data_IF_409526344486
#
_entry.id   IF_409526344486
#
_cell.length_a   1.000
_cell.length_b   1.000
_cell.length_c   1.000
_cell.angle_alpha   90.00
_cell.angle_beta   90.00
_cell.angle_gamma   90.00
#
_symmetry.space_group_name_H-M   'P 1'
#
loop_
_entity.id
_entity.type
_entity.pdbx_description
1 polymer ?
#
# COMPACT_ATOMS: atom_id res chain seq x y z
N UNK A 1 9.16 7.91 0.58
CA UNK A 1 9.21 9.12 0.26
C UNK A 1 9.74 8.79 -1.93
N UNK A 2 11.10 8.33 -1.32
CA UNK A 2 11.91 8.57 -2.78
C UNK A 2 11.45 8.10 -4.09
N UNK A 3 10.39 7.07 -3.72
CA UNK A 3 10.06 6.11 -4.83
C UNK A 3 8.43 7.02 -5.46
N UNK A 4 7.96 7.59 -4.80
CA UNK A 4 6.63 8.57 -5.14
C UNK A 4 7.22 9.81 -6.08
N UNK A 5 8.13 10.42 -5.31
CA UNK A 5 8.87 11.71 -5.68
C UNK A 5 9.93 11.33 -7.15
N UNK A 6 10.35 10.26 -7.50
CA UNK A 6 11.03 9.66 -8.52
C UNK A 6 9.64 9.06 -9.65
N UNK A 7 8.58 8.85 -9.33
CA UNK A 7 7.41 8.70 -10.71
C UNK A 7 6.88 9.96 -10.61
N UNK A 8 7.10 10.81 -10.08
CA UNK A 8 6.76 12.02 -10.24
C UNK A 8 7.96 12.66 -11.03
N UNK A 9 9.08 12.79 -11.06
CA UNK A 9 9.58 13.05 -11.30
C UNK A 9 10.27 12.51 -12.57
N UNK A 10 9.89 11.32 -13.13
CA UNK A 10 10.07 10.81 -14.30
C UNK A 10 8.93 10.94 -15.34
N UNK A 11 7.94 11.28 -14.57
CA UNK A 11 6.41 11.65 -15.44
C UNK A 11 5.94 10.63 -16.58
N UNK A 12 5.79 11.46 -17.70
CA UNK A 12 5.22 10.59 -18.60
C UNK A 12 6.10 9.33 -19.30
N UNK A 13 6.10 8.18 -18.61
CA UNK A 13 6.98 7.36 -19.31
C UNK A 13 6.82 6.80 -20.81
N UNK A 14 7.85 6.59 -21.63
CA UNK A 14 8.11 6.62 -22.97
C UNK A 14 6.97 5.58 -23.73
N UNK A 15 6.30 6.28 -24.15
CA UNK A 15 5.48 5.50 -25.02
C UNK A 15 4.22 5.91 -24.41
N UNK A 16 4.18 6.80 -23.22
CA UNK A 16 2.51 6.57 -22.28
C UNK A 16 2.03 7.67 -22.73
N UNK A 17 0.57 7.81 -23.09
CA UNK A 17 -0.23 8.21 -22.92
C UNK A 17 -1.27 9.21 -21.95
N UNK A 18 -0.87 8.88 -21.05
CA UNK A 18 -0.84 9.80 -19.71
C UNK A 18 -0.01 9.97 -18.58
N UNK A 19 -0.04 11.20 -17.84
CA UNK A 19 0.66 11.91 -17.05
C UNK A 19 0.62 10.57 -15.71
N UNK A 20 1.30 10.34 -14.92
CA UNK A 20 1.24 9.53 -13.90
C UNK A 20 0.18 10.75 -12.65
N UNK A 21 -0.63 10.07 -12.07
CA UNK A 21 -1.28 10.71 -10.98
C UNK A 21 -1.18 9.79 -9.69
N UNK A 22 -0.23 10.72 -8.74
CA UNK A 22 -0.31 10.07 -7.71
C UNK A 22 -1.41 11.04 -6.26
N UNK A 23 -2.04 9.82 -5.07
CA UNK A 23 -2.42 10.60 -4.47
C UNK A 23 -1.99 10.69 -2.89
N UNK A 24 -2.10 11.58 -2.65
CA UNK A 24 -1.75 11.63 -1.04
C UNK A 24 -2.56 11.28 -0.48
N UNK A 25 -3.12 10.51 0.18
CA UNK A 25 -3.96 10.15 1.43
C UNK A 25 -4.08 9.98 2.73
N UNK A 26 -4.46 11.50 3.27
CA UNK A 26 -4.29 11.59 4.59
C UNK A 26 -5.30 11.19 5.32
N UNK A 27 -5.67 11.48 6.75
CA UNK A 27 -6.92 11.40 7.13
C UNK A 27 -7.06 12.84 8.42
N UNK A 28 -7.86 13.46 9.09
CA UNK A 28 -8.03 14.26 10.17
C UNK A 28 -7.07 13.74 11.17
N UNK A 29 -7.39 12.60 11.88
CA UNK A 29 -6.74 12.02 12.75
C UNK A 29 -5.25 12.04 12.48
N UNK A 30 -4.55 12.14 11.55
CA UNK A 30 -3.34 11.63 11.52
C UNK A 30 -2.10 12.95 11.09
N UNK A 31 -1.55 12.84 11.73
CA UNK A 31 -0.47 14.50 11.79
C UNK A 31 0.74 13.91 10.09
N UNK A 32 0.69 15.18 9.89
CA UNK A 32 1.68 15.05 8.58
C UNK A 32 2.00 14.78 7.06
N UNK A 33 0.23 15.13 6.87
CA UNK A 33 -0.22 14.81 5.43
C UNK A 33 0.47 16.38 4.75
N UNK A 34 0.10 17.64 5.13
CA UNK A 34 0.76 18.75 4.50
C UNK A 34 2.54 18.54 4.87
N UNK A 35 3.12 18.48 5.63
CA UNK A 35 4.47 18.27 6.01
C UNK A 35 4.89 17.47 4.65
N UNK A 36 4.46 16.24 4.48
CA UNK A 36 4.88 15.37 3.58
C UNK A 36 4.52 16.43 2.35
N UNK A 37 3.66 16.99 1.77
CA UNK A 37 3.18 17.54 0.57
C UNK A 37 4.31 18.30 0.59
N UNK A 38 4.13 19.06 1.53
CA UNK A 38 5.67 20.48 1.03
C UNK A 38 7.02 20.09 1.17
N UNK A 39 7.64 18.72 1.84
CA UNK A 39 8.30 18.14 1.24
C UNK A 39 8.51 17.56 -0.18
N UNK A 40 7.62 16.77 -0.73
CA UNK A 40 7.51 16.45 -2.26
C UNK A 40 7.74 17.76 -2.90
N UNK A 41 7.14 18.72 -2.64
CA UNK A 41 7.27 19.63 -3.53
C UNK A 41 8.55 20.32 -3.93
N UNK A 42 8.99 20.55 -2.11
CA UNK A 42 10.84 20.75 -1.95
C UNK A 42 11.64 19.97 -2.97
N UNK A 43 11.23 18.72 -2.68
CA UNK A 43 12.14 17.95 -3.66
C UNK A 43 12.12 17.86 -4.91
N UNK A 44 10.59 18.17 -5.22
CA UNK A 44 10.12 18.37 -7.26
C UNK A 44 10.83 19.71 -7.38
N UNK A 45 10.65 21.03 -6.87
CA UNK A 45 11.36 21.98 -6.76
C UNK A 45 13.02 21.48 -7.14
N UNK A 46 13.32 21.02 -6.18
CA UNK A 46 14.59 21.12 -6.52
C UNK A 46 15.14 19.99 -7.70
N UNK A 47 14.53 19.12 -7.67
CA UNK A 47 14.50 17.95 -8.95
C UNK A 47 14.40 19.07 -10.46
N UNK A 48 13.28 19.94 -10.49
CA UNK A 48 13.49 20.91 -11.73
C UNK A 48 14.37 21.46 -11.41
N UNK A 49 14.75 22.02 -10.63
CA UNK A 49 16.19 23.16 -10.77
C UNK A 49 17.36 22.29 -11.34
N UNK A 50 17.83 21.47 -10.77
CA UNK A 50 18.52 20.62 -11.17
C UNK A 50 18.52 19.93 -12.51
N UNK A 51 17.25 20.55 -13.24
CA UNK A 51 17.06 19.46 -14.52
C UNK A 51 16.98 17.92 -14.68
N UNK A 52 16.58 17.13 -13.73
CA UNK A 52 16.39 15.77 -13.36
C UNK A 52 15.06 15.34 -13.33
N UNK A 53 13.94 16.31 -13.66
CA UNK A 53 12.49 16.01 -14.10
C UNK A 53 12.75 16.26 -15.31
N UNK A 54 11.25 15.53 -16.01
CA UNK A 54 10.52 15.89 -16.79
C UNK A 54 9.98 17.08 -17.14
N UNK A 55 8.96 17.71 -16.09
CA UNK A 55 8.68 19.09 -15.84
C UNK A 55 9.68 20.09 -15.44
N UNK A 56 9.45 20.74 -16.34
CA UNK A 56 10.29 22.45 -16.55
C UNK A 56 9.56 23.22 -15.79
N UNK A 57 8.45 23.44 -14.79
CA UNK A 57 7.79 24.27 -13.95
C UNK A 57 6.43 23.19 -13.66
N UNK A 58 6.42 23.80 -12.27
CA UNK A 58 5.26 23.31 -11.07
C UNK A 58 4.20 24.57 -10.88
N UNK A 59 2.96 24.04 -10.83
CA UNK A 59 1.72 24.85 -10.57
C UNK A 59 1.45 23.83 -9.35
N UNK A 60 1.54 24.88 -8.40
CA UNK A 60 0.43 24.39 -6.79
C UNK A 60 -0.68 25.28 -7.14
N UNK A 61 -1.92 24.51 -6.85
CA UNK A 61 -3.45 24.48 -6.46
C UNK A 61 -3.40 24.48 -5.25
N UNK A 62 -3.77 25.69 -4.52
CA UNK A 62 -4.08 25.99 -3.09
C UNK A 62 -5.46 26.52 -2.81
N UNK A 63 -6.61 24.90 -2.22
CA UNK A 63 -7.74 25.01 -2.14
C UNK A 63 -7.90 24.86 -0.60
N UNK A 64 -6.93 24.17 0.23
CA UNK A 64 -7.26 23.82 1.78
C UNK A 64 -6.08 24.91 2.26
N UNK A 65 -5.46 25.62 2.50
CA UNK A 65 -4.22 26.13 2.34
C UNK A 65 -3.91 27.53 1.68
N UNK A 66 -3.97 28.61 2.95
CA UNK A 66 -3.14 30.06 2.04
C UNK A 66 -2.29 29.65 1.74
N UNK A 67 -1.68 30.35 0.29
CA UNK A 67 -1.02 30.26 -0.91
C UNK A 67 0.70 31.25 0.20
N UNK A 68 0.09 31.79 1.17
CA UNK A 68 1.24 32.41 2.31
C UNK A 68 2.45 30.96 2.46
N UNK A 69 1.49 30.05 2.90
CA UNK A 69 2.64 28.75 3.51
C UNK A 69 3.47 28.12 2.19
N UNK A 70 3.17 28.41 0.99
CA UNK A 70 3.94 27.47 0.27
C UNK A 70 4.77 28.85 -0.39
N UNK A 71 4.98 30.35 0.14
CA UNK A 71 5.86 31.42 -0.36
C UNK A 71 7.70 31.35 -0.07
N UNK A 72 7.59 29.66 1.62
CA UNK A 72 8.92 29.62 1.55
C UNK A 72 10.02 28.61 0.75
N UNK A 73 8.88 27.56 0.18
CA UNK A 73 9.24 26.52 -1.38
C UNK A 73 9.64 27.06 -2.57
N UNK A 74 9.10 28.81 -2.62
CA UNK A 74 9.22 29.78 -3.83
C UNK A 74 10.71 29.92 -3.05
N UNK A 75 11.60 29.33 -4.04
CA UNK A 75 13.46 30.22 -4.17
C UNK A 75 13.21 30.89 -4.90
N UNK A 76 13.35 32.75 -4.71
CA UNK A 76 12.90 33.75 -5.87
C UNK A 76 13.84 33.68 -7.12
N UNK A 77 15.01 32.72 -6.98
CA UNK A 77 16.31 32.01 -8.47
C UNK A 77 15.25 31.19 -8.65
N UNK A 78 14.28 30.74 -8.88
CA UNK A 78 13.71 29.40 -9.56
C UNK A 78 12.18 30.08 -9.77
N UNK A 79 11.95 30.75 -10.84
CA UNK A 79 11.38 31.46 -11.50
C UNK A 79 10.06 30.28 -12.69
N UNK A 80 10.45 28.84 -11.79
CA UNK A 80 9.19 28.06 -12.46
C UNK A 80 8.14 27.29 -11.44
N UNK A 81 8.04 27.90 -10.57
CA UNK A 81 7.18 27.58 -9.08
C UNK A 81 5.93 28.42 -8.89
N UNK A 82 4.86 27.84 -9.36
CA UNK A 82 3.54 29.01 -9.49
C UNK A 82 2.63 28.62 -8.20
N UNK A 83 2.04 28.83 -7.63
CA UNK A 83 0.30 29.23 -6.47
C UNK A 83 -0.51 29.49 -7.24
N UNK A 84 -1.47 28.98 -7.49
CA UNK A 84 -2.66 29.17 -7.69
C UNK A 84 -3.55 29.48 -6.07
N UNK A 85 -4.05 30.67 -6.21
CA UNK A 85 -4.76 30.99 -4.56
C UNK A 85 -5.99 30.64 -4.65
N UNK A 86 -6.48 30.18 -4.79
CA UNK A 86 -8.34 29.24 -4.22
C UNK A 86 -8.55 29.05 -3.48
N UNK A 87 -8.15 29.95 -2.52
CA UNK A 87 -7.98 29.94 -1.02
C UNK A 87 -8.54 31.07 -0.34
N UNK A 88 -7.81 31.71 -0.78
CA UNK A 88 -8.10 33.07 -0.19
C UNK A 88 -9.57 33.78 -0.45
N UNK A 89 -10.45 33.32 -1.64
CA UNK A 89 -11.31 33.83 -1.86
C UNK A 89 -12.30 32.84 -2.74
N UNK A 90 -12.20 31.18 -1.93
CA UNK A 90 -13.11 30.39 -3.20
C UNK A 90 -14.44 30.65 -3.85
N UNK A 91 -15.49 31.61 -2.83
CA UNK A 91 -16.52 32.19 -3.22
C UNK A 91 -16.78 33.13 -3.63
N UNK A 92 -16.25 33.88 -3.85
CA UNK A 92 -15.90 35.53 -4.68
C UNK A 92 -16.87 36.60 -3.71
N UNK A 93 -16.18 36.10 -2.63
CA UNK A 93 -17.14 37.28 -1.44
C UNK A 93 -16.47 38.72 -1.73
N UNK A 94 -15.15 38.53 -1.32
CA UNK A 94 -14.13 39.91 -2.20
C UNK A 94 -15.02 40.92 -3.07
N UNK A 95 -15.30 39.88 -4.40
CA UNK A 95 -15.87 40.78 -5.55
C UNK A 95 -17.42 41.35 -4.61
N UNK A 96 -17.74 41.03 -4.03
CA UNK A 96 -19.40 41.42 -3.64
C UNK A 96 -19.17 42.60 -2.78
N UNK A 97 -18.10 42.42 -1.67
CA UNK A 97 -17.64 43.11 -0.61
C UNK A 97 -17.24 44.34 -1.26
N UNK A 98 -16.85 44.55 -2.47
CA UNK A 98 -16.17 45.87 -3.28
C UNK A 98 -15.15 46.19 -2.11
N UNK A 99 -14.16 45.15 -1.88
CA UNK A 99 -13.21 44.66 -1.15
C UNK A 99 -12.14 44.85 -2.46
N UNK A 100 -11.75 45.88 -2.60
CA UNK A 100 -10.51 46.13 -4.11
C UNK A 100 -9.58 45.24 -3.15
N UNK A 101 -8.42 44.86 -3.84
CA UNK A 101 -7.61 44.23 -3.37
C UNK A 101 -6.78 45.55 -2.95
N UNK A 102 -6.27 45.50 -1.97
CA UNK A 102 -5.47 46.55 -1.59
C UNK A 102 -3.34 46.07 -2.52
N UNK A 103 -3.45 46.70 -3.55
CA UNK A 103 -2.92 46.37 -4.78
C UNK A 103 -1.57 45.18 -3.90
N UNK A 104 -2.39 43.97 -4.68
CA UNK A 104 -1.50 42.85 -4.03
C UNK A 104 -0.32 42.74 -4.76
N UNK A 105 0.99 43.04 -4.71
CA UNK A 105 2.60 43.14 -5.21
C UNK A 105 2.65 41.78 -5.64
N UNK A 106 2.29 41.64 -6.81
CA UNK A 106 2.52 40.14 -7.01
C UNK A 106 3.91 39.60 -7.61
N UNK A 107 3.92 38.94 -6.32
CA UNK A 107 5.40 38.11 -6.34
C UNK A 107 4.91 37.07 -7.70
N UNK A 108 6.22 37.24 -8.77
CA UNK A 108 5.54 36.58 -9.76
C UNK A 108 5.20 35.10 -9.75
N UNK A 109 5.06 34.47 -9.15
CA UNK A 109 4.85 33.16 -8.43
C UNK A 109 3.51 33.31 -8.18
N UNK A 110 2.24 33.88 -7.57
CA UNK A 110 1.43 33.72 -6.98
C UNK A 110 0.40 34.03 -7.65
N UNK A 111 -0.73 33.40 -8.24
CA UNK A 111 -2.22 34.12 -8.92
C UNK A 111 -3.37 33.41 -8.22
N UNK A 112 -3.83 35.21 -8.22
CA UNK A 112 -5.23 34.68 -7.13
C UNK A 112 -6.67 34.44 -8.51
N UNK A 113 -7.34 33.41 -7.44
CA UNK A 113 -8.49 32.62 -8.42
C UNK A 113 -9.29 32.28 -7.67
N UNK A 114 -10.33 33.98 -7.49
CA UNK A 114 -11.75 33.99 -7.13
C UNK A 114 -12.71 33.35 -7.39
N UNK A 115 -13.63 32.94 -6.62
CA UNK A 115 -14.75 32.34 -7.01
C UNK A 115 -14.65 31.09 -7.23
N UNK A 116 -13.91 30.33 -7.19
CA UNK A 116 -13.71 29.43 -8.75
C UNK A 116 -15.08 27.90 -7.80
N UNK A 117 -15.06 28.13 -6.49
CA UNK A 117 -16.29 27.09 -5.68
C UNK A 117 -17.22 27.59 -6.41
N UNK A 118 -17.84 28.67 -6.14
CA UNK A 118 -19.09 29.65 -6.63
C UNK A 118 -19.70 29.30 -7.73
N UNK A 119 -18.81 29.18 -8.85
CA UNK A 119 -18.82 29.45 -10.36
C UNK A 119 -18.93 27.99 -11.03
N UNK A 120 -20.31 28.04 -11.39
CA UNK A 120 -21.06 26.11 -12.02
C UNK A 120 -19.87 25.71 -12.96
N UNK A 121 -18.86 26.86 -13.53
CA UNK A 121 -18.23 26.03 -14.43
C UNK A 121 -16.49 26.24 -13.66
N UNK A 122 -16.79 25.97 -12.49
CA UNK A 122 -15.66 26.35 -11.82
C UNK A 122 -14.54 25.75 -12.36
N UNK A 123 -14.31 24.08 -12.32
CA UNK A 123 -13.89 22.99 -12.82
C UNK A 123 -13.20 23.38 -14.44
N UNK A 124 -13.60 23.80 -14.92
CA UNK A 124 -12.91 24.16 -16.66
C UNK A 124 -12.46 25.48 -16.79
N UNK A 125 -13.20 26.42 -15.55
CA UNK A 125 -12.18 27.69 -15.57
C UNK A 125 -10.71 27.08 -15.30
N UNK A 126 -10.73 26.31 -13.87
CA UNK A 126 -9.58 25.68 -13.32
C UNK A 126 -9.03 24.89 -14.35
N UNK A 127 -9.25 24.09 -15.45
CA UNK A 127 -8.02 23.59 -16.14
C UNK A 127 -8.07 24.60 -17.54
N UNK A 128 -8.65 25.68 -17.48
CA UNK A 128 -8.31 26.80 -18.80
C UNK A 128 -7.31 27.12 -18.43
N UNK A 129 -7.46 27.53 -16.78
CA UNK A 129 -6.10 28.48 -16.40
C UNK A 129 -4.70 27.51 -16.17
N UNK A 130 -5.31 26.11 -15.78
CA UNK A 130 -4.03 25.48 -15.63
C UNK A 130 -2.80 25.09 -16.97
N UNK A 131 -3.97 24.95 -18.17
CA UNK A 131 -3.68 25.21 -19.25
C UNK A 131 -2.75 26.15 -19.83
N UNK A 132 -3.25 27.34 -19.73
CA UNK A 132 -2.42 29.08 -20.10
C UNK A 132 -1.58 28.95 -19.18
N UNK A 133 -1.28 28.45 -17.77
CA UNK A 133 -0.19 28.49 -16.67
C UNK A 133 0.83 28.15 -17.52
N UNK A 134 0.77 27.11 -17.87
CA UNK A 134 1.53 26.00 -18.90
C UNK A 134 2.50 26.72 -19.76
N UNK A 135 2.08 27.62 -20.83
CA UNK A 135 1.99 28.40 -21.86
C UNK A 135 2.80 29.46 -21.32
N UNK A 136 2.30 30.18 -20.51
CA UNK A 136 3.13 31.17 -19.98
C UNK A 136 4.88 30.79 -19.43
N UNK A 137 4.86 30.09 -18.89
CA UNK A 137 6.19 29.48 -18.71
C UNK A 137 6.82 28.39 -19.41
N UNK A 138 6.32 28.66 -20.13
CA UNK A 138 6.76 27.84 -21.52
C UNK A 138 7.56 28.49 -22.65
N UNK A 139 9.02 28.60 -22.67
CA UNK A 139 9.46 29.41 -23.28
C UNK A 139 10.04 28.47 -24.48
N UNK A 140 9.07 27.48 -24.87
CA UNK A 140 9.51 26.53 -25.91
C UNK A 140 8.32 25.16 -26.06
N UNK A 141 8.06 25.06 -27.36
CA UNK A 141 7.51 23.73 -27.89
C UNK A 141 7.97 22.58 -27.07
N UNK A 142 7.09 22.05 -25.94
CA UNK A 142 7.25 21.01 -25.74
C UNK A 142 7.52 20.83 -24.17
N UNK A 143 7.43 21.91 -23.66
CA UNK A 143 7.39 22.11 -21.86
C UNK A 143 6.79 21.84 -20.86
N UNK A 144 6.78 21.03 -20.66
CA UNK A 144 5.56 19.92 -19.82
C UNK A 144 5.75 20.33 -18.06
N UNK A 145 4.59 20.24 -17.52
CA UNK A 145 4.59 21.30 -16.01
C UNK A 145 4.12 20.00 -15.23
N UNK A 146 4.99 19.98 -13.93
CA UNK A 146 4.23 19.36 -12.85
C UNK A 146 2.72 19.94 -11.85
N UNK A 147 1.53 19.30 -12.11
CA UNK A 147 0.29 20.03 -10.95
C UNK A 147 0.19 19.37 -10.15
N UNK A 148 -0.09 20.29 -9.18
CA UNK A 148 0.15 19.74 -7.03
C UNK A 148 -1.62 20.35 -6.62
N UNK A 149 -2.27 19.16 -6.71
CA UNK A 149 -3.24 19.99 -5.89
C UNK A 149 -2.99 19.44 -4.06
N UNK A 150 -3.21 20.66 -3.39
CA UNK A 150 -3.51 20.54 -1.98
C UNK A 150 -3.86 20.08 -1.11
N UNK A 151 -5.38 19.89 -1.47
CA UNK A 151 -6.08 19.04 -1.22
C UNK A 151 -7.53 19.17 -2.43
N UNK A 152 -8.12 17.77 -2.56
CA UNK A 152 -8.85 17.62 -3.95
C UNK A 152 -10.66 18.15 -3.02
N UNK A 153 -10.68 17.67 -1.63
CA UNK A 153 -11.67 17.96 -0.76
C UNK A 153 -12.57 19.09 -0.99
N UNK A 154 -12.31 20.02 -1.28
CA UNK A 154 -13.09 21.19 -1.24
C UNK A 154 -13.53 21.32 -2.62
N UNK A 155 -13.10 20.71 -3.85
CA UNK A 155 -13.53 20.42 -5.14
C UNK A 155 -14.53 19.24 -5.14
N UNK A 156 -14.26 18.12 -4.98
CA UNK A 156 -14.83 17.16 -4.31
C UNK A 156 -16.40 17.30 -3.89
N UNK A 157 -16.61 18.22 -2.70
CA UNK A 157 -17.51 18.44 -1.95
C UNK A 157 -18.39 19.64 -2.75
N UNK A 158 -18.02 20.32 -3.26
CA UNK A 158 -18.75 21.17 -4.11
C UNK A 158 -19.41 20.69 -5.54
N UNK A 159 -18.64 20.08 -6.20
CA UNK A 159 -18.86 19.21 -7.58
C UNK A 159 -18.96 17.92 -8.08
N UNK A 160 -18.67 17.39 -6.75
CA UNK A 160 -18.93 15.95 -7.13
C UNK A 160 -18.20 15.16 -7.37
N UNK A 161 -17.50 13.94 -6.67
CA UNK A 161 -16.44 13.01 -6.73
C UNK A 161 -16.64 12.61 -8.54
N UNK A 162 -17.71 12.45 -9.47
CA UNK A 162 -17.60 12.10 -10.62
C UNK A 162 -16.99 12.95 -11.68
N UNK A 163 -17.38 14.55 -11.31
CA UNK A 163 -16.57 15.55 -12.00
C UNK A 163 -15.31 15.58 -11.70
N UNK A 164 -14.77 15.46 -10.43
CA UNK A 164 -13.23 16.08 -10.41
C UNK A 164 -13.07 14.64 -10.89
N UNK A 165 -12.72 13.41 -10.74
CA UNK A 165 -12.57 11.95 -11.98
C UNK A 165 -12.51 12.95 -12.98
N UNK A 166 -13.20 13.37 -14.03
CA UNK A 166 -13.14 13.71 -14.77
C UNK A 166 -12.01 14.84 -15.18
N UNK A 167 -12.26 15.29 -14.57
CA UNK A 167 -11.25 17.21 -14.16
C UNK A 167 -9.43 16.28 -14.40
N UNK A 168 -9.41 15.64 -13.54
CA UNK A 168 -8.20 14.95 -13.18
C UNK A 168 -7.46 13.53 -14.52
N UNK A 169 -8.64 12.84 -14.99
CA UNK A 169 -8.62 12.21 -16.24
C UNK A 169 -8.26 13.36 -17.37
N UNK A 170 -8.29 14.52 -17.52
CA UNK A 170 -8.68 15.66 -18.60
C UNK A 170 -7.07 16.21 -18.03
N UNK A 171 -6.88 16.20 -17.16
CA UNK A 171 -5.54 16.79 -16.86
C UNK A 171 -4.39 15.57 -17.28
N UNK A 172 -4.52 14.59 -16.73
CA UNK A 172 -3.38 13.40 -17.41
C UNK A 172 -3.27 13.90 -19.04
N UNK A 173 -4.24 13.87 -19.70
CA UNK A 173 -4.48 13.92 -20.87
C UNK A 173 -3.79 14.90 -21.54
N UNK A 174 -3.46 16.10 -20.66
CA UNK A 174 -2.89 17.42 -21.72
C UNK A 174 -1.08 17.42 -21.65
N UNK A 175 -1.13 17.50 -23.07
CA UNK A 175 0.26 17.41 -23.61
C UNK A 175 1.45 18.25 -22.67
N UNK A 176 1.05 19.16 -21.58
CA UNK A 176 1.83 20.03 -21.11
C UNK A 176 1.47 19.71 -19.61
N UNK A 177 1.11 18.49 -19.13
CA UNK A 177 1.20 17.97 -17.74
C UNK A 177 2.29 16.96 -18.19
N UNK A 178 3.07 16.92 -16.89
CA UNK A 178 4.29 15.75 -17.27
C UNK A 178 3.83 14.92 -15.99
N UNK A 179 3.31 15.15 -14.65
CA UNK A 179 2.76 14.51 -13.17
C UNK A 179 1.78 15.09 -12.81
N UNK A 180 0.87 14.62 -11.73
CA UNK A 180 0.29 15.43 -10.60
C UNK A 180 -0.14 14.45 -9.84
N UNK A 181 0.37 15.30 -8.55
CA UNK A 181 0.13 15.34 -7.02
C UNK A 181 -1.22 15.71 -6.68
N UNK A 182 -1.53 15.23 -5.96
CA UNK A 182 -3.15 15.34 -5.57
C UNK A 182 -3.18 15.20 -4.34
N UNK A 183 -3.64 16.14 -3.00
CA UNK A 183 -3.89 15.84 -1.60
C UNK A 183 -5.29 15.14 -1.54
N UNK A 184 -5.69 14.82 -0.60
CA UNK A 184 -7.27 14.07 0.05
C UNK A 184 -7.32 13.73 1.17
N UNK A 185 -8.18 13.85 1.84
CA UNK A 185 -8.68 13.49 2.93
C UNK A 185 -9.37 12.13 2.92
N UNK A 186 -9.24 10.88 3.38
CA UNK A 186 -9.59 9.67 3.19
C UNK A 186 -11.18 9.38 3.86
N UNK A 187 -11.18 10.02 4.95
CA UNK A 187 -12.16 9.92 6.04
C UNK A 187 -13.80 11.04 5.97
N UNK A 188 -13.24 12.26 4.49
CA UNK A 188 -13.89 12.67 4.39
C UNK A 188 -15.02 11.95 3.14
N UNK A 189 -14.62 11.46 2.76
CA UNK A 189 -15.56 10.74 1.20
C UNK A 189 -15.20 9.18 1.20
N UNK A 190 -16.72 8.90 0.51
CA UNK A 190 -17.18 7.52 0.49
C UNK A 190 -16.77 6.66 -0.21
N UNK A 191 -16.18 5.32 0.29
CA UNK A 191 -15.78 4.61 0.05
C UNK A 191 -15.12 4.64 -1.69
N UNK A 192 -16.86 4.23 -3.00
CA UNK A 192 -16.97 4.07 -3.73
C UNK A 192 -15.80 5.30 -4.78
N UNK A 193 -15.84 6.41 -4.09
CA UNK A 193 -15.14 7.41 -4.98
C UNK A 193 -13.20 7.30 -4.68
N UNK A 194 -13.35 7.32 -3.71
CA UNK A 194 -11.90 6.45 -3.47
C UNK A 194 -11.41 5.44 -3.83
N UNK A 195 -11.79 4.28 -4.18
CA UNK A 195 -11.41 3.36 -4.83
C UNK A 195 -11.42 3.89 -6.81
N UNK A 196 -12.66 4.81 -6.98
CA UNK A 196 -12.37 5.16 -8.43
C UNK A 196 -11.06 5.97 -8.56
N UNK A 197 -10.79 7.19 -7.47
CA UNK A 197 -9.51 7.76 -7.81
C UNK A 197 -8.08 6.52 -7.64
N UNK A 198 -8.11 5.68 -6.59
CA UNK A 198 -7.44 4.92 -6.62
C UNK A 198 -7.30 3.94 -7.97
N UNK A 199 -8.30 3.62 -8.70
CA UNK A 199 -7.64 3.46 -9.92
C UNK A 199 -7.07 4.14 -10.98
N UNK A 200 -7.87 5.42 -11.09
CA UNK A 200 -7.01 6.17 -12.21
C UNK A 200 -5.80 6.92 -11.72
N UNK A 201 -5.06 6.21 -10.09
CA UNK A 201 -3.62 6.96 -9.27
C UNK A 201 -3.14 5.76 -10.64
N UNK A 202 -1.82 6.23 -10.67
CA UNK A 202 -0.63 5.55 -10.63
C UNK A 202 -0.13 5.02 -9.65
N UNK A 203 -0.48 5.55 -8.44
CA UNK A 203 -0.26 4.92 -7.21
C UNK A 203 -0.65 6.28 -6.03
N UNK A 204 -0.13 5.37 -4.69
CA UNK A 204 -0.85 6.33 -3.45
C UNK A 204 0.02 6.36 -2.39
N UNK A 205 -0.07 7.04 -1.99
CA UNK A 205 0.78 7.33 -0.05
C UNK A 205 -0.26 7.61 0.35
N UNK A 206 -0.39 6.70 1.34
CA UNK A 206 -1.12 6.32 2.51
C UNK A 206 -0.55 6.94 3.49
N UNK A 207 -1.52 7.84 4.50
CA UNK A 207 -0.69 8.15 5.86
C UNK A 207 -2.00 7.30 7.21
N UNK A 208 -1.22 6.51 7.52
CA UNK A 208 -1.90 5.85 9.08
C UNK A 208 -1.29 6.75 10.70
N UNK A 209 -2.19 6.22 11.05
CA UNK A 209 -1.83 6.43 12.84
C UNK A 209 -0.50 5.39 13.31
N UNK A 210 0.53 5.17 14.14
CA UNK A 210 1.63 4.40 13.87
C UNK A 210 1.31 4.10 15.45
N UNK A 211 1.53 2.42 14.98
CA UNK A 211 0.57 1.43 16.50
C UNK A 211 1.48 1.69 17.70
N UNK A 212 0.62 1.25 18.72
CA UNK A 212 1.56 1.46 20.46
C UNK A 212 2.83 0.82 19.93
N UNK A 213 3.09 -0.14 19.57
CA UNK A 213 4.40 -1.38 19.06
C UNK A 213 5.38 -0.77 18.51
N UNK A 214 4.96 -0.40 17.39
CA UNK A 214 5.79 0.23 16.39
C UNK A 214 6.35 1.83 17.23
N UNK A 215 5.53 2.36 18.02
CA UNK A 215 6.05 3.62 19.04
C UNK A 215 7.02 3.40 19.95
N UNK A 216 6.59 1.51 20.59
CA UNK A 216 7.71 1.35 21.48
C UNK A 216 8.73 0.54 21.31
N UNK A 217 9.09 0.46 20.06
CA UNK A 217 9.68 -0.09 19.60
C UNK A 217 10.72 0.64 18.97
N UNK A 218 10.10 1.82 18.08
CA UNK A 218 11.26 3.06 17.84
C UNK A 218 11.38 3.95 18.67
N UNK A 219 11.05 4.12 20.12
CA UNK A 219 11.32 4.45 21.23
C UNK A 219 12.29 3.87 21.96
N UNK A 220 12.42 2.53 21.92
CA UNK A 220 13.80 1.62 22.45
C UNK A 220 14.74 1.84 21.41
N UNK A 221 14.45 1.89 20.20
CA UNK A 221 15.66 1.60 18.98
C UNK A 221 16.49 2.53 18.35
N UNK A 222 15.79 3.89 18.41
CA UNK A 222 16.26 5.34 17.89
C UNK A 222 15.83 6.27 18.99
N UNK A 223 15.06 6.04 20.01
CA UNK A 223 14.82 6.83 21.10
C UNK A 223 13.95 8.33 20.53
N UNK A 224 13.36 7.99 19.11
CA UNK A 224 12.30 9.06 18.80
C UNK A 224 10.96 8.22 18.52
N UNK A 225 9.70 9.16 18.78
CA UNK A 225 8.81 7.87 19.08
C UNK A 225 7.92 8.46 17.76
N UNK A 226 7.78 7.49 16.19
CA UNK A 226 7.27 8.04 15.05
C UNK A 226 5.79 8.26 15.19
N UNK A 227 5.60 8.82 14.99
CA UNK A 227 4.07 9.68 14.49
C UNK A 227 2.96 9.26 13.48
N UNK A 228 3.70 8.38 12.62
CA UNK A 228 2.17 7.56 11.63
C UNK A 228 3.30 6.83 11.05
N UNK A 229 2.77 6.47 9.96
CA UNK A 229 3.54 5.49 8.72
C UNK A 229 2.80 5.87 7.84
N UNK A 230 3.72 5.52 6.90
CA UNK A 230 3.39 6.54 5.26
C UNK A 230 3.52 4.70 4.36
N UNK A 231 2.80 4.43 3.98
CA UNK A 231 2.69 3.19 3.33
C UNK A 231 2.30 3.79 1.41
N UNK A 232 3.18 3.50 0.16
CA UNK A 232 3.64 3.76 -0.83
C UNK A 232 3.24 2.50 -1.29
N UNK A 233 2.16 2.83 -2.56
CA UNK A 233 1.56 1.92 -3.00
C UNK A 233 1.56 1.87 -4.58
N UNK A 234 2.23 1.68 -5.61
CA UNK A 234 2.92 2.12 -6.76
C UNK A 234 2.77 1.28 -7.81
N UNK A 235 1.69 1.22 -8.89
CA UNK A 235 1.73 0.51 -10.16
C UNK A 235 2.59 0.41 -10.71
N UNK A 236 2.83 -0.82 -11.29
CA UNK A 236 3.86 -0.56 -12.19
C UNK A 236 3.23 -1.22 -14.05
N UNK A 237 4.01 -0.92 -14.83
CA UNK A 237 3.70 -0.99 -16.17
C UNK A 237 2.98 -2.68 -16.59
N UNK A 238 4.09 -3.32 -16.00
CA UNK A 238 3.52 -4.83 -15.85
C UNK A 238 2.35 -5.59 -14.84
N UNK A 239 1.73 -4.17 -14.45
CA UNK A 239 0.49 -4.87 -13.63
C UNK A 239 0.72 -5.15 -11.96
N UNK A 240 1.98 -5.37 -11.96
CA UNK A 240 2.76 -5.55 -10.54
C UNK A 240 2.98 -4.19 -9.81
N UNK A 241 2.36 -3.99 -8.52
CA UNK A 241 2.11 -3.57 -7.39
C UNK A 241 3.41 -3.54 -6.44
N UNK A 242 4.38 -1.91 -6.33
CA UNK A 242 4.94 -2.34 -5.03
C UNK A 242 5.03 -1.42 -4.62
N UNK A 243 4.84 -1.77 -2.84
CA UNK A 243 4.45 -1.54 -1.78
C UNK A 243 5.64 -1.54 -0.77
N UNK A 244 5.47 -0.27 -0.35
CA UNK A 244 6.84 0.26 0.61
C UNK A 244 6.28 0.98 1.66
N UNK A 245 6.68 0.43 3.00
CA UNK A 245 6.01 1.02 4.49
C UNK A 245 7.41 1.54 5.01
N UNK A 246 7.27 2.91 5.42
CA UNK A 246 8.26 3.45 6.30
C UNK A 246 7.17 3.94 7.44
N UNK A 247 7.76 4.40 8.92
CA UNK A 247 7.63 5.13 9.79
C UNK A 247 7.93 6.94 9.43
N UNK A 248 7.42 7.79 10.09
CA UNK A 248 7.77 8.79 9.77
C UNK A 248 7.36 9.47 11.16
N UNK A 249 8.27 10.43 11.62
CA UNK A 249 8.08 11.61 12.44
C UNK A 249 8.67 13.37 12.03
N UNK A 250 7.57 14.10 12.59
CA UNK A 250 7.70 15.56 12.26
C UNK A 250 8.97 15.97 13.65
N UNK A 251 9.24 16.68 12.85
CA UNK A 251 10.23 17.88 13.85
C UNK A 251 9.85 18.70 14.17
N UNK A 252 10.74 20.28 14.73
CA UNK A 252 9.60 21.25 15.32
C UNK A 252 9.54 21.89 14.33
N UNK A 253 10.15 21.99 13.00
CA UNK A 253 10.49 22.66 11.95
C UNK A 253 9.46 22.01 10.81
N UNK A 254 8.77 21.05 11.40
CA UNK A 254 7.32 20.67 10.50
C UNK A 254 8.40 19.85 9.37
N UNK A 255 9.28 19.25 9.50
CA UNK A 255 10.01 19.02 8.30
C UNK A 255 9.48 16.91 8.74
N UNK A 256 9.94 16.47 7.65
CA UNK A 256 9.70 14.85 7.98
C UNK A 256 10.61 14.21 7.85
N UNK A 257 10.87 13.21 8.93
CA UNK A 257 11.79 12.29 9.25
C UNK A 257 11.69 10.98 8.88
N UNK A 258 11.90 10.66 8.22
CA UNK A 258 11.56 9.03 7.78
C UNK A 258 12.31 7.60 7.95
N UNK A 259 11.97 6.88 8.78
CA UNK A 259 12.90 5.81 9.06
C UNK A 259 12.18 4.34 8.79
N UNK A 260 12.87 3.66 8.31
CA UNK A 260 12.77 2.26 8.27
C UNK A 260 12.23 1.41 9.32
N UNK A 261 11.36 0.62 9.05
CA UNK A 261 10.52 -0.65 9.93
C UNK A 261 11.45 -1.24 10.43
N UNK A 262 11.65 -1.72 11.86
CA UNK A 262 12.17 -2.48 12.44
C UNK A 262 11.81 -3.63 12.43
N UNK A 263 11.75 -4.28 10.66
CA UNK A 263 11.55 -5.72 10.55
C UNK A 263 12.15 -7.07 11.17
N UNK A 264 13.09 -6.57 11.72
CA UNK A 264 13.51 -7.29 12.63
C UNK A 264 13.04 -7.84 13.92
N UNK A 265 12.19 -6.62 14.53
CA UNK A 265 11.70 -6.53 16.32
C UNK A 265 10.26 -7.36 15.93
N UNK A 266 9.89 -6.96 14.69
CA UNK A 266 8.42 -7.89 14.12
C UNK A 266 8.25 -9.20 14.04
N UNK A 267 9.78 -9.48 14.05
CA UNK A 267 9.66 -10.86 13.69
C UNK A 267 9.82 -11.87 14.73
N UNK A 268 8.83 -12.26 15.40
CA UNK A 268 9.26 -13.25 16.75
C UNK A 268 10.83 -14.52 16.94
N UNK A 269 10.92 -14.54 15.55
CA UNK A 269 11.94 -15.83 15.34
C UNK A 269 12.96 -14.95 15.65
N UNK A 270 13.04 -13.57 14.39
CA UNK A 270 14.42 -12.89 14.90
C UNK A 270 14.95 -12.45 15.90
N UNK A 271 13.69 -11.92 17.37
CA UNK A 271 14.15 -11.44 18.43
C UNK A 271 14.60 -12.43 19.39
N UNK A 272 14.41 -13.94 18.55
CA UNK A 272 14.42 -15.38 20.26
C UNK A 272 16.18 -15.44 19.17
N UNK A 273 16.51 -15.08 18.36
CA UNK A 273 17.87 -15.16 17.83
C UNK A 273 18.82 -14.22 18.28
N UNK A 274 18.63 -13.42 18.88
CA UNK A 274 19.11 -11.95 19.59
C UNK A 274 19.23 -12.33 21.17
N UNK A 275 17.99 -12.66 21.80
CA UNK A 275 17.81 -13.01 23.06
C UNK A 275 18.82 -14.29 23.50
N UNK A 276 19.60 -15.03 23.20
CA UNK A 276 20.56 -16.06 23.10
C UNK A 276 21.60 -15.58 23.37
N UNK A 277 22.30 -14.43 22.83
CA UNK A 277 23.97 -14.28 23.26
C UNK A 277 24.12 -13.32 24.17
N UNK A 278 23.36 -13.49 25.26
CA UNK A 278 22.77 -12.81 26.60
C UNK A 278 23.57 -12.94 27.84
N UNK A 279 24.26 -13.71 28.03
CA UNK A 279 25.35 -13.99 29.12
C UNK A 279 26.45 -15.43 29.25
N UNK A 280 27.13 -15.37 28.14
CA UNK A 280 28.64 -15.53 28.55
C UNK A 280 29.96 -14.97 27.62
N UNK A 281 30.49 -14.69 29.00
CA UNK A 281 31.86 -13.89 28.90
C UNK A 281 32.73 -14.08 27.71
N UNK A 282 33.47 -13.74 26.83
CA UNK A 282 34.79 -14.25 26.40
C UNK A 282 35.25 -14.88 25.14
N UNK A 283 36.24 -14.57 24.66
CA UNK A 283 36.47 -14.90 23.14
C UNK A 283 36.29 -14.21 21.91
N UNK A 284 37.15 -13.82 21.13
CA UNK A 284 37.36 -13.68 19.61
C UNK A 284 37.35 -14.76 19.14
N UNK A 285 36.42 -14.76 18.41
CA UNK A 285 36.50 -16.38 17.46
C UNK A 285 35.18 -16.34 16.58
N UNK A 286 34.07 -15.45 16.36
CA UNK A 286 32.97 -15.80 15.91
C UNK A 286 32.48 -16.09 13.92
N UNK A 287 33.51 -14.73 13.86
CA UNK A 287 33.14 -14.12 12.50
C UNK A 287 33.93 -15.25 11.18
N UNK A 288 34.84 -16.00 11.83
CA UNK A 288 34.99 -16.97 10.75
C UNK A 288 34.49 -17.80 10.75
N UNK A 289 34.07 -18.61 11.37
CA UNK A 289 32.85 -19.65 11.63
C UNK A 289 31.66 -19.56 10.95
N UNK A 290 31.19 -18.40 11.11
CA UNK A 290 30.00 -17.83 10.35
C UNK A 290 29.89 -17.60 9.00
N UNK A 291 30.91 -17.08 8.45
CA UNK A 291 31.61 -17.12 7.17
C UNK A 291 31.55 -18.06 6.08
N UNK A 292 31.79 -19.15 6.99
CA UNK A 292 32.40 -20.60 6.36
C UNK A 292 31.15 -21.59 6.36
N UNK A 293 29.86 -21.05 7.35
CA UNK A 293 28.52 -21.75 6.52
C UNK A 293 27.95 -21.15 5.97
N UNK A 294 27.94 -20.15 5.31
CA UNK A 294 27.22 -19.30 4.56
C UNK A 294 27.94 -19.20 2.92
N UNK A 295 28.88 -20.01 2.96
CA UNK A 295 29.78 -20.05 1.41
C UNK A 295 29.35 -21.53 0.49
N UNK A 296 28.33 -22.12 1.87
CA UNK A 296 27.96 -23.66 1.05
C UNK A 296 26.10 -23.38 1.24
N UNK A 297 25.93 -23.21 0.18
CA UNK A 297 24.20 -23.24 0.25
C UNK A 297 23.48 -23.47 1.45
N UNK A 298 22.62 -23.07 1.84
CA UNK A 298 21.21 -23.40 3.37
C UNK A 298 21.48 -25.08 2.91
N UNK A 299 22.62 -25.47 3.78
CA UNK A 299 22.14 -26.80 4.34
C UNK A 299 22.83 -26.73 5.61
N UNK A 300 21.25 -26.70 6.59
CA UNK A 300 21.53 -26.35 7.87
C UNK A 300 21.60 -27.98 8.09
N UNK A 301 23.21 -28.26 8.37
CA UNK A 301 23.30 -29.50 8.93
C UNK A 301 23.11 -30.14 10.16
N UNK A 302 21.91 -30.97 10.45
CA UNK A 302 21.12 -31.19 11.77
C UNK A 302 21.95 -31.10 13.08
N UNK A 303 22.29 -30.78 13.98
CA UNK A 303 23.18 -30.84 15.18
C UNK A 303 23.12 -32.30 15.64
N UNK A 304 23.81 -33.03 16.03
CA UNK A 304 24.20 -33.93 16.90
C UNK A 304 22.56 -34.65 17.70
N UNK A 305 22.21 -33.46 18.23
CA UNK A 305 21.10 -33.70 19.01
C UNK A 305 19.95 -34.08 18.35
N UNK A 306 19.82 -32.85 17.37
CA UNK A 306 18.09 -33.03 16.58
C UNK A 306 18.91 -34.21 15.71
N UNK A 307 19.54 -34.93 15.20
CA UNK A 307 19.66 -35.92 14.40
C UNK A 307 19.28 -37.01 15.41
N UNK A 308 19.64 -37.40 16.84
CA UNK A 308 18.81 -38.49 17.45
C UNK A 308 17.51 -38.21 17.92
N UNK A 309 17.03 -36.68 18.11
CA UNK A 309 15.57 -36.27 18.26
C UNK A 309 14.87 -36.23 17.08
N UNK A 310 15.27 -36.35 16.02
CA UNK A 310 15.11 -36.94 14.59
C UNK A 310 14.80 -38.73 14.74
N UNK A 311 15.68 -39.47 15.06
CA UNK A 311 15.39 -40.48 15.31
C UNK A 311 14.43 -41.43 16.21
N UNK A 312 14.44 -40.19 17.19
CA UNK A 312 13.22 -40.46 18.67
C UNK A 312 12.07 -39.86 18.02
N UNK A 313 11.63 -39.36 17.02
CA UNK A 313 9.94 -38.94 16.60
C UNK A 313 9.91 -40.66 15.73
N UNK A 314 9.08 -40.95 16.54
CA UNK A 314 7.92 -42.05 15.91
C UNK A 314 6.61 -41.19 15.83
N UNK A 315 6.39 -41.05 14.31
CA UNK A 315 5.57 -40.67 13.30
C UNK A 315 4.46 -41.44 13.46
N UNK A 316 2.97 -41.07 13.89
CA UNK A 316 1.88 -41.71 14.39
C UNK A 316 1.05 -42.25 13.10
N UNK A 317 1.81 -42.39 12.09
CA UNK A 317 1.51 -43.19 10.55
C UNK A 317 2.96 -43.79 10.28
N UNK A 318 3.50 -44.01 11.07
CA UNK A 318 4.80 -45.01 10.30
C UNK A 318 4.60 -46.75 10.84
N UNK A 319 4.17 -47.21 10.33
CA UNK A 319 3.20 -48.57 10.26
C UNK A 319 4.63 -49.47 10.83
N UNK A 320 4.77 -49.35 12.17
CA UNK A 320 5.52 -50.73 13.13
C UNK A 320 5.55 -52.11 12.31
N UNK A 321 6.48 -52.31 11.48
CA UNK A 321 6.67 -53.85 11.37
C UNK A 321 6.47 -54.14 9.90
N UNK A 322 5.27 -53.63 9.38
CA UNK A 322 4.86 -53.95 7.79
C UNK A 322 5.24 -53.72 6.32
N UNK A 323 6.80 -52.64 6.80
CA UNK A 323 7.58 -52.00 5.33
C UNK A 323 7.53 -53.11 4.11
N UNK A 324 7.31 -54.50 4.76
CA UNK A 324 7.19 -55.34 3.44
C UNK A 324 5.97 -55.55 2.68
N UNK A 325 5.12 -55.30 2.96
CA UNK A 325 3.56 -54.83 2.26
C UNK A 325 3.40 -53.48 1.67
N UNK A 326 4.36 -52.84 1.65
CA UNK A 326 4.14 -51.21 0.91
C UNK A 326 5.74 -51.37 -0.05
N UNK A 327 6.29 -52.58 -0.08
CA UNK A 327 7.39 -52.80 -0.88
C UNK A 327 7.29 -53.48 -2.60
N UNK A 328 6.59 -54.23 -2.21
CA UNK A 328 5.86 -55.16 -3.46
C UNK A 328 4.72 -55.37 -3.84
N UNK A 329 4.18 -54.30 -4.50
CA UNK A 329 2.77 -54.36 -5.05
C UNK A 329 2.09 -53.40 -5.22
N UNK A 330 1.23 -53.30 -6.07
CA UNK A 330 0.43 -52.30 -6.84
C UNK A 330 -0.24 -51.44 -5.90
N UNK A 331 -0.10 -50.30 -5.76
CA UNK A 331 -0.52 -49.58 -4.67
C UNK A 331 -2.17 -49.00 -4.40
N UNK A 332 -2.70 -49.98 -5.40
CA UNK A 332 -4.19 -50.30 -5.63
C UNK A 332 -5.02 -51.22 -4.24
N UNK A 333 -3.41 -52.48 -3.81
CA UNK A 333 -4.13 -53.52 -3.02
C UNK A 333 -4.11 -52.78 -1.99
N UNK A 334 -3.92 -51.79 -1.08
CA UNK A 334 -3.89 -51.09 0.58
C UNK A 334 -4.34 -49.91 0.46
N UNK A 335 -5.12 -48.98 -0.87
CA UNK A 335 -5.92 -48.27 -1.01
C UNK A 335 -7.04 -48.72 -0.46
N UNK A 336 -8.30 -48.31 0.48
CA UNK A 336 -9.69 -48.27 0.57
C UNK A 336 -10.42 -48.13 -0.78
N UNK A 337 -11.41 -48.85 -1.24
CA UNK A 337 -12.43 -48.75 -2.45
C UNK A 337 -12.80 -47.59 -2.40
N UNK A 338 -13.00 -46.57 -1.50
CA UNK A 338 -13.63 -45.19 -1.72
C UNK A 338 -12.87 -44.41 -2.03
N UNK A 339 -11.14 -44.64 -2.27
CA UNK A 339 -10.10 -44.22 -3.09
C UNK A 339 -9.65 -45.06 -4.37
N UNK A 340 -10.56 -45.59 -4.97
CA UNK A 340 -9.90 -46.61 -5.91
C UNK A 340 -8.76 -48.08 -6.02
N UNK A 341 -9.45 -48.29 -4.55
CA UNK A 341 -8.35 -49.66 -4.67
C UNK A 341 -9.42 -50.88 -4.47
N UNK A 342 -8.94 -52.38 -4.42
CA UNK A 342 -9.27 -53.40 -4.47
C UNK A 342 -9.80 -54.02 -3.64
N UNK A 343 -11.06 -54.63 -2.99
CA UNK A 343 -11.57 -54.33 -1.48
C UNK A 343 -10.65 -55.97 -0.79
N UNK A 344 -9.36 -56.57 -1.16
CA UNK A 344 -9.20 -57.62 -0.92
C UNK A 344 -7.83 -57.77 -0.24
N UNK A 345 -7.65 -57.03 0.59
CA UNK A 345 -6.60 -57.83 1.93
C UNK A 345 -6.45 -56.07 2.83
N UNK A 346 -7.61 -55.93 3.44
CA UNK A 346 -7.11 -55.33 5.06
C UNK A 346 -6.79 -56.53 5.96
N UNK A 347 -5.68 -56.17 6.63
CA UNK A 347 -5.09 -56.43 7.96
C UNK A 347 -6.04 -56.46 8.84
N UNK A 348 -6.75 -56.88 10.21
CA UNK A 348 -7.06 -57.02 11.11
C UNK A 348 -6.97 -55.53 11.74
N UNK A 349 -5.68 -55.12 11.86
CA UNK A 349 -5.88 -54.59 12.73
C UNK A 349 -6.58 -52.72 12.43
N UNK A 350 -6.84 -52.29 11.52
CA UNK A 350 -7.05 -51.13 10.68
C UNK A 350 -8.87 -50.86 10.92
N UNK A 351 -9.70 -51.80 11.42
CA UNK A 351 -10.93 -51.66 12.07
C UNK A 351 -11.57 -50.27 13.41
N UNK A 352 -10.99 -49.39 13.00
CA UNK A 352 -10.74 -48.50 13.96
C UNK A 352 -12.21 -48.18 13.80
N UNK A 353 -13.32 -48.37 14.50
CA UNK A 353 -14.78 -48.05 15.03
C UNK A 353 -15.05 -47.03 14.08
N UNK A 354 -16.07 -46.97 13.36
CA UNK A 354 -17.37 -46.41 13.04
C UNK A 354 -18.65 -47.40 12.40
N UNK A 355 -19.59 -48.19 13.12
CA UNK A 355 -20.66 -48.80 13.19
C UNK A 355 -21.76 -48.28 13.80
N UNK A 356 -23.24 -47.74 12.89
CA UNK A 356 -24.52 -47.25 13.82
C UNK A 356 -25.15 -47.97 13.81
N UNK A 357 -26.60 -48.03 14.13
CA UNK A 357 -27.47 -48.88 14.24
C UNK A 357 -27.65 -50.01 14.60
N UNK A 358 -29.09 -50.75 14.81
CA UNK A 358 -30.10 -50.50 15.25
C UNK A 358 -30.45 -51.72 15.96
N UNK A 359 -31.78 -52.01 17.28
CA UNK A 359 -32.61 -52.76 17.30
C UNK A 359 -33.14 -52.35 18.92
N UNK A 360 -34.66 -52.54 19.22
CA UNK A 360 -35.13 -52.93 20.49
C UNK A 360 -35.34 -52.01 21.57
N UNK A 361 -36.81 -51.12 21.68
CA UNK A 361 -37.79 -51.63 22.14
C UNK A 361 -37.79 -51.12 23.49
N UNK A 362 -38.26 -50.21 23.58
CA UNK A 362 -39.51 -50.17 24.85
C UNK A 362 -39.05 -49.62 26.44
N UNK A 363 -39.97 -49.05 27.00
CA UNK A 363 -40.21 -48.52 28.48
C UNK A 363 -39.82 -47.30 29.09
N UNK A 364 -40.95 -46.46 29.35
CA UNK A 364 -41.20 -45.16 30.49
C UNK A 364 -40.08 -44.39 30.60
N UNK A 365 -40.79 -42.65 30.64
CA UNK A 365 -42.15 -42.46 30.78
C UNK A 365 -41.87 -41.14 31.55
N UNK A 366 -42.46 -39.97 31.49
CA UNK A 366 -42.10 -38.92 31.85
C UNK A 366 -41.69 -37.62 32.11
N UNK A 367 -41.84 -36.46 31.86
CA UNK A 367 -41.74 -34.98 32.34
C UNK A 367 -40.74 -33.86 31.70
N UNK A 368 -41.80 -32.85 31.66
CA UNK A 368 -41.36 -31.38 31.36
C UNK A 368 -40.08 -30.69 32.02
N UNK A 369 -39.31 -29.97 31.02
CA UNK A 369 -38.94 -28.75 32.12
C UNK A 369 -37.31 -28.67 31.14
N UNK A 370 -37.18 -27.34 31.06
CA UNK A 370 -36.28 -26.38 31.18
C UNK A 370 -34.28 -27.00 31.27
N UNK A 371 -34.05 -26.13 30.45
CA UNK A 371 -32.07 -26.16 30.70
C UNK A 371 -31.32 -26.23 29.56
N UNK A 372 -30.78 -26.20 29.00
CA UNK A 372 -29.71 -24.97 29.88
C UNK A 372 -28.57 -24.33 28.27
N UNK A 373 -28.05 -23.11 28.37
CA UNK A 373 -27.55 -22.84 27.48
C UNK A 373 -25.56 -23.33 27.78
N UNK A 374 -25.66 -24.36 27.14
CA UNK A 374 -24.27 -25.02 26.93
C UNK A 374 -23.85 -24.38 26.06
N UNK A 375 -22.84 -23.31 26.49
CA UNK A 375 -21.75 -22.81 25.62
C UNK A 375 -20.36 -24.22 25.12
N UNK A 376 -20.49 -24.44 23.87
CA UNK A 376 -19.89 -24.80 23.21
C UNK A 376 -18.79 -23.55 22.64
N UNK A 377 -17.74 -23.58 23.23
CA UNK A 377 -16.31 -22.69 22.88
C UNK A 377 -16.33 -23.25 21.19
N UNK A 378 -16.59 -22.86 20.03
CA UNK A 378 -16.96 -23.02 18.33
C UNK A 378 -15.25 -22.39 18.38
N UNK A 379 -14.22 -23.68 18.02
CA UNK A 379 -12.98 -23.57 17.54
C UNK A 379 -12.86 -22.59 15.85
N UNK A 380 -12.67 -21.66 15.79
CA UNK A 380 -12.41 -20.87 14.47
C UNK A 380 -12.23 -21.93 12.89
N UNK A 381 -13.70 -21.81 12.60
CA UNK A 381 -13.46 -22.13 10.96
C UNK A 381 -13.07 -21.71 10.18
N UNK A 382 -12.46 -21.98 9.32
CA UNK A 382 -11.57 -21.00 8.03
C UNK A 382 -12.25 -21.33 6.81
N UNK A 383 -13.48 -20.46 6.45
CA UNK A 383 -14.71 -21.04 5.19
C UNK A 383 -13.61 -20.72 4.28
N UNK A 384 -13.36 -21.66 3.03
CA UNK A 384 -12.71 -21.34 1.60
C UNK A 384 -13.96 -20.78 0.62
N UNK A 385 -14.30 -19.97 0.52
CA UNK A 385 -14.98 -19.48 -0.64
C UNK A 385 -14.23 -19.80 -1.52
N UNK A 386 -14.65 -20.20 -2.68
CA UNK A 386 -13.92 -20.39 -4.27
C UNK A 386 -14.35 -19.30 -4.73
N UNK A 387 -13.72 -18.31 -5.13
CA UNK A 387 -14.43 -17.35 -6.03
C UNK A 387 -14.10 -17.78 -7.46
N UNK A 388 -15.04 -18.84 -8.00
CA UNK A 388 -15.07 -19.48 -9.57
C UNK A 388 -16.19 -19.50 -9.99
N UNK A 389 -16.84 -18.34 -10.21
CA UNK A 389 -18.17 -18.37 -11.07
C UNK A 389 -17.83 -17.57 -12.66
N UNK A 390 -16.91 -17.94 -13.09
CA UNK A 390 -16.68 -17.74 -14.55
C UNK A 390 -16.40 -18.69 -14.94
N UNK A 391 -17.06 -19.64 -15.63
CA UNK A 391 -17.06 -20.97 -16.66
C UNK A 391 -16.65 -19.60 -17.97
N UNK A 392 -15.38 -19.83 -18.45
CA UNK A 392 -15.05 -20.13 -19.42
C UNK A 392 -13.59 -21.17 -20.19
N UNK A 393 -14.08 -22.25 -20.86
CA UNK A 393 -13.34 -23.08 -21.14
C UNK A 393 -12.96 -22.18 -22.67
N UNK A 394 -11.65 -22.11 -22.36
CA UNK A 394 -10.76 -21.76 -24.22
C UNK A 394 -9.85 -22.37 -24.26
N UNK A 395 -10.07 -23.51 -24.87
CA UNK A 395 -9.43 -24.29 -25.60
C UNK A 395 -8.29 -23.94 -26.11
N UNK A 396 -6.98 -23.66 -25.57
CA UNK A 396 -5.69 -23.38 -25.90
C UNK A 396 -4.69 -24.70 -26.32
N UNK A 397 -4.98 -25.11 -27.48
CA UNK A 397 -3.68 -26.36 -27.35
C UNK A 397 -2.61 -26.09 -27.12
N UNK A 398 -1.70 -26.60 -26.36
CA UNK A 398 -0.44 -26.33 -26.05
C UNK A 398 0.55 -27.31 -27.03
N UNK A 399 0.47 -27.35 -28.38
CA UNK A 399 1.35 -27.85 -28.95
C UNK A 399 1.72 -27.28 -30.60
N UNK A 400 1.34 -25.78 -30.36
CA UNK A 400 2.43 -24.92 -31.59
C UNK A 400 3.85 -24.17 -31.69
N UNK A 401 4.38 -24.53 -30.89
CA UNK A 401 5.97 -24.35 -30.73
C UNK A 401 7.49 -24.86 -30.67
N UNK A 402 7.17 -26.44 -31.09
CA UNK A 402 8.37 -27.24 -31.27
C UNK A 402 8.68 -27.67 -32.91
N UNK A 403 9.17 -26.66 -33.62
CA UNK A 403 9.94 -27.05 -34.56
C UNK A 403 11.28 -26.42 -34.36
N UNK A 404 12.07 -27.00 -34.88
CA UNK A 404 13.36 -27.43 -34.92
C UNK A 404 14.70 -26.14 -35.16
#
# INVERSE_FOLDING_TARGET
MDLAVRTLREGIPDGGDAAPLLLLCDALAVIGGPALLRQALADMTLAIAGRRAQAIALTLVALERPAAQYHQLCSPSLGTFTVLDCFSDPYGWGGLLAVVPAGGSSSNSTISVPSILAAPNGLDRLLQLLSSTSTIQSAGAGARHCIVFDSLTPLVDRFGGAAVVQLLHRLQRLDSTSSLLCGLHTDLHAPQLLAALEQLAAGTLQLSAASELEQTLCAAMHGSTPQGRLSARLKRRSGRVRVQTQLYCLDAADSVRISELPTDALNPQAALEKGTVGTAGGSSGGEAALAQQLAGGMKLGLSAAELEAKQRVQLPFEHQGHAAAYKTGDFRDYLPPEAGGRAAARPASAAGGAAAGAAGGAGAGTGAGGGEIGVRQGLGHILYVRDSGSEHDSDEDPDDDLDI
#
